data_IF_595981561926
#
_entry.id   IF_595981561926
#
_cell.length_a   1.000
_cell.length_b   1.000
_cell.length_c   1.000
_cell.angle_alpha   90.00
_cell.angle_beta   90.00
_cell.angle_gamma   90.00
#
_symmetry.space_group_name_H-M   'P 1'
#
loop_
_entity.id
_entity.type
_entity.pdbx_description
1 polymer ?
#
# COMPACT_ATOMS: atom_id res chain seq x y z
N UNK A 1 -7.22 -21.54 -29.52
CA UNK A 1 -7.19 -20.33 -30.09
C UNK A 1 -8.86 -20.12 -31.22
N UNK A 2 -9.41 -18.89 -30.66
CA UNK A 2 -9.83 -18.87 -31.17
C UNK A 2 -9.79 -17.64 -32.90
N UNK A 3 -10.75 -18.47 -33.62
CA UNK A 3 -10.30 -17.84 -35.44
C UNK A 3 -10.66 -16.65 -35.29
N UNK A 4 -10.23 -15.23 -35.93
CA UNK A 4 -10.56 -14.05 -35.99
C UNK A 4 -11.43 -13.79 -37.16
N UNK A 5 -12.25 -13.28 -36.46
CA UNK A 5 -13.38 -13.21 -37.98
C UNK A 5 -13.49 -12.06 -39.14
N UNK A 6 -13.37 -12.05 -39.66
CA UNK A 6 -13.47 -10.58 -40.68
C UNK A 6 -14.59 -10.74 -41.97
N UNK A 7 -14.95 -9.57 -41.57
CA UNK A 7 -16.20 -9.48 -42.43
C UNK A 7 -16.02 -8.30 -43.71
N UNK A 8 -15.99 -9.55 -44.95
CA UNK A 8 -15.96 -9.15 -45.89
C UNK A 8 -17.29 -8.04 -46.99
N UNK A 9 -17.37 -6.94 -47.31
CA UNK A 9 -17.96 -6.21 -48.16
C UNK A 9 -17.49 -6.00 -49.71
N UNK A 10 -18.55 -6.29 -50.52
CA UNK A 10 -18.20 -5.94 -51.95
C UNK A 10 -19.37 -6.00 -52.63
N UNK A 11 -19.70 -4.89 -53.38
CA UNK A 11 -20.82 -5.55 -54.40
C UNK A 11 -20.98 -6.25 -55.44
N UNK A 12 -19.82 -6.65 -55.59
CA UNK A 12 -18.87 -7.59 -56.75
C UNK A 12 -18.97 -9.07 -56.22
N UNK A 13 -19.43 -10.51 -56.41
CA UNK A 13 -19.23 -11.69 -55.60
C UNK A 13 -18.13 -12.22 -56.19
N UNK A 14 -17.64 -11.59 -57.55
CA UNK A 14 -16.17 -12.37 -57.32
C UNK A 14 -14.94 -11.65 -56.74
N UNK A 15 -14.89 -10.59 -55.97
CA UNK A 15 -14.11 -9.49 -55.00
C UNK A 15 -14.27 -10.41 -53.77
N UNK A 16 -15.99 -10.87 -53.24
CA UNK A 16 -15.89 -11.17 -52.16
C UNK A 16 -15.30 -12.88 -52.58
N UNK A 17 -15.59 -13.67 -53.55
CA UNK A 17 -14.95 -14.87 -53.76
C UNK A 17 -13.75 -14.96 -53.76
N UNK A 18 -12.70 -14.02 -53.66
CA UNK A 18 -11.34 -13.59 -54.16
C UNK A 18 -10.86 -13.43 -52.33
N UNK A 19 -11.27 -12.40 -51.80
CA UNK A 19 -10.73 -11.99 -50.61
C UNK A 19 -10.89 -13.56 -49.65
N UNK A 20 -12.03 -14.14 -49.32
CA UNK A 20 -12.63 -15.12 -48.83
C UNK A 20 -11.80 -16.51 -49.44
N UNK A 21 -11.31 -16.37 -50.22
CA UNK A 21 -10.46 -17.42 -50.83
C UNK A 21 -8.78 -17.47 -49.98
N UNK A 22 -8.66 -16.18 -49.89
CA UNK A 22 -6.81 -15.58 -49.39
C UNK A 22 -7.43 -15.53 -47.37
N UNK A 23 -8.44 -14.95 -47.19
CA UNK A 23 -8.63 -15.41 -45.77
C UNK A 23 -9.18 -16.52 -45.18
N UNK A 24 -9.41 -17.76 -45.81
CA UNK A 24 -9.73 -18.96 -45.48
C UNK A 24 -8.61 -19.81 -45.62
N UNK A 25 -7.77 -19.60 -46.82
CA UNK A 25 -6.61 -20.23 -46.28
C UNK A 25 -5.23 -20.06 -44.64
N UNK A 26 -5.28 -18.95 -44.27
CA UNK A 26 -5.00 -18.45 -43.20
C UNK A 26 -5.65 -18.89 -42.13
N UNK A 27 -6.82 -19.60 -42.11
CA UNK A 27 -7.63 -20.35 -40.95
C UNK A 27 -8.40 -19.19 -40.39
N UNK A 28 -8.84 -17.67 -41.40
CA UNK A 28 -9.94 -16.61 -40.86
C UNK A 28 -11.19 -17.13 -41.07
N UNK A 29 -12.37 -16.88 -39.93
CA UNK A 29 -13.74 -16.66 -39.74
C UNK A 29 -14.19 -15.78 -40.85
N UNK A 30 -14.81 -15.97 -41.63
CA UNK A 30 -15.37 -14.71 -42.71
C UNK A 30 -16.98 -15.31 -42.95
N UNK A 31 -17.78 -13.97 -42.61
CA UNK A 31 -19.04 -13.57 -43.05
C UNK A 31 -18.66 -12.40 -44.26
N UNK A 32 -19.64 -11.85 -44.91
CA UNK A 32 -20.19 -11.99 -46.53
C UNK A 32 -21.11 -10.81 -46.30
N UNK A 33 -20.76 -9.74 -46.93
CA UNK A 33 -22.62 -8.31 -47.13
C UNK A 33 -22.01 -8.12 -48.58
N UNK A 34 -23.19 -7.89 -49.33
CA UNK A 34 -23.07 -7.30 -50.79
C UNK A 34 -23.48 -5.54 -50.92
N UNK A 35 -24.01 -5.23 -49.59
CA UNK A 35 -24.42 -3.68 -49.74
C UNK A 35 -23.93 -3.19 -48.10
N UNK A 36 -24.02 -1.88 -48.00
CA UNK A 36 -23.72 -1.11 -46.56
C UNK A 36 -24.52 -1.19 -45.89
N UNK A 37 -25.61 -1.87 -46.23
CA UNK A 37 -26.88 -1.86 -44.74
C UNK A 37 -27.23 -3.33 -44.48
N UNK A 38 -26.31 -4.16 -45.28
CA UNK A 38 -25.98 -5.38 -45.10
C UNK A 38 -24.81 -5.40 -44.09
N UNK A 39 -23.93 -4.72 -44.41
CA UNK A 39 -22.55 -5.02 -43.40
C UNK A 39 -23.03 -4.51 -42.69
N UNK A 40 -23.87 -3.22 -41.95
CA UNK A 40 -23.98 -2.66 -40.71
C UNK A 40 -25.09 -3.64 -39.69
N UNK A 41 -26.00 -4.55 -40.42
CA UNK A 41 -26.71 -5.52 -39.48
C UNK A 41 -25.77 -6.68 -39.20
N UNK A 42 -24.50 -7.01 -40.62
CA UNK A 42 -24.19 -8.09 -39.90
C UNK A 42 -22.58 -7.85 -39.31
N UNK A 43 -22.54 -6.35 -38.82
CA UNK A 43 -21.53 -6.06 -37.77
C UNK A 43 -22.18 -6.47 -36.39
N UNK A 44 -22.92 -6.48 -36.49
CA UNK A 44 -24.00 -6.71 -35.02
C UNK A 44 -24.07 -7.96 -34.62
N UNK A 45 -24.38 -8.99 -35.76
CA UNK A 45 -25.04 -10.33 -35.75
C UNK A 45 -23.59 -11.25 -35.63
N UNK A 46 -22.49 -10.90 -36.70
CA UNK A 46 -21.49 -11.55 -36.62
C UNK A 46 -19.90 -11.42 -35.49
N UNK A 47 -20.27 -10.32 -35.13
CA UNK A 47 -19.30 -9.24 -34.56
C UNK A 47 -17.71 -9.38 -34.71
N UNK A 48 -17.15 -8.92 -35.62
CA UNK A 48 -16.18 -9.26 -36.76
C UNK A 48 -14.89 -8.42 -35.76
N UNK A 49 -13.88 -8.87 -36.00
CA UNK A 49 -12.56 -8.66 -35.74
C UNK A 49 -11.83 -7.70 -36.13
N UNK A 50 -12.71 -7.38 -37.89
CA UNK A 50 -11.63 -6.47 -38.84
C UNK A 50 -13.27 -6.55 -40.04
N UNK A 51 -13.37 -5.34 -40.90
CA UNK A 51 -13.95 -5.16 -41.86
C UNK A 51 -13.12 -4.66 -43.10
N UNK A 52 -13.49 -5.17 -44.16
CA UNK A 52 -12.66 -5.37 -45.41
C UNK A 52 -13.94 -4.81 -46.22
N UNK A 53 -14.04 -3.11 -46.63
CA UNK A 53 -15.34 -2.79 -46.91
C UNK A 53 -14.63 -2.16 -47.73
N UNK A 54 -15.72 -2.39 -49.49
CA UNK A 54 -15.48 -1.55 -50.35
C UNK A 54 -15.94 -0.41 -50.45
N UNK A 55 -15.36 0.60 -51.34
CA UNK A 55 -15.61 2.22 -51.18
C UNK A 55 -17.11 2.27 -52.26
N UNK A 56 -17.18 1.56 -53.47
CA UNK A 56 -17.98 2.00 -54.52
C UNK A 56 -19.42 1.31 -54.59
N UNK A 57 -19.97 1.29 -53.82
CA UNK A 57 -21.08 -0.36 -53.18
C UNK A 57 -22.47 0.77 -53.55
N UNK A 58 -23.58 0.31 -54.66
CA UNK A 58 -25.08 0.93 -54.43
C UNK A 58 -25.69 1.44 -53.22
N UNK A 59 -26.38 1.96 -53.07
CA UNK A 59 -27.51 2.65 -51.57
C UNK A 59 -26.27 3.47 -50.99
N UNK A 60 -25.78 2.79 -49.77
CA UNK A 60 -25.16 3.20 -48.66
C UNK A 60 -23.42 2.91 -48.78
N UNK A 61 -22.76 3.68 -49.39
CA UNK A 61 -21.13 3.76 -49.41
C UNK A 61 -20.43 3.13 -48.91
N UNK A 62 -19.01 2.85 -48.76
CA UNK A 62 -18.50 2.60 -47.92
C UNK A 62 -17.62 3.61 -47.04
N UNK A 63 -17.51 4.68 -47.42
CA UNK A 63 -17.35 5.72 -46.39
C UNK A 63 -18.27 6.35 -45.14
N UNK A 64 -19.63 6.03 -45.53
CA UNK A 64 -20.63 6.01 -44.93
C UNK A 64 -20.68 5.15 -43.88
N UNK A 65 -20.78 4.14 -44.63
CA UNK A 65 -20.17 2.45 -43.32
C UNK A 65 -19.30 2.35 -42.61
N UNK A 66 -18.18 3.32 -42.75
CA UNK A 66 -17.02 3.66 -41.84
C UNK A 66 -17.59 4.43 -41.19
N UNK A 67 -17.82 5.80 -41.29
CA UNK A 67 -18.12 6.78 -40.46
C UNK A 67 -19.28 6.36 -39.31
N UNK A 68 -20.18 5.12 -39.39
CA UNK A 68 -21.25 4.45 -38.68
C UNK A 68 -20.91 3.70 -37.93
N UNK A 69 -19.79 2.79 -38.26
CA UNK A 69 -18.52 1.65 -37.57
C UNK A 69 -17.94 2.80 -36.13
N UNK A 70 -17.58 3.97 -36.55
CA UNK A 70 -16.52 4.44 -35.96
C UNK A 70 -17.05 5.56 -34.82
N UNK A 71 -18.32 5.50 -35.52
CA UNK A 71 -19.06 6.49 -34.25
C UNK A 71 -19.94 5.96 -33.40
N UNK A 72 -20.15 4.60 -33.60
CA UNK A 72 -20.79 3.61 -32.51
C UNK A 72 -19.85 3.37 -31.59
N UNK A 73 -19.75 3.53 -30.32
CA UNK A 73 -19.51 3.01 -28.87
C UNK A 73 -18.91 1.03 -28.96
N UNK A 74 -19.85 0.77 -29.72
CA UNK A 74 -19.47 -0.67 -29.85
C UNK A 74 -18.80 -1.10 -30.52
N UNK A 75 -18.74 -0.74 -31.75
CA UNK A 75 -18.07 -0.95 -32.94
C UNK A 75 -16.79 0.15 -33.49
N UNK A 76 -16.69 1.21 -32.64
CA UNK A 76 -15.30 1.61 -33.32
C UNK A 76 -14.52 1.44 -32.90
N UNK A 77 -14.22 0.26 -32.34
CA UNK A 77 -12.91 -0.22 -32.36
C UNK A 77 -12.24 -1.18 -33.59
N UNK A 78 -13.19 -1.77 -34.15
CA UNK A 78 -13.43 -2.59 -35.12
C UNK A 78 -12.30 -2.13 -36.18
N UNK A 79 -11.08 -2.06 -36.50
CA UNK A 79 -10.67 -1.90 -37.88
C UNK A 79 -11.27 -2.37 -39.04
N UNK A 80 -10.87 -1.14 -39.74
CA UNK A 80 -11.77 -1.28 -41.15
C UNK A 80 -10.83 -0.89 -42.25
N UNK A 81 -10.31 -1.89 -43.12
CA UNK A 81 -9.63 -1.50 -43.75
C UNK A 81 -10.32 -1.42 -45.84
N UNK A 82 -10.40 -0.31 -46.41
CA UNK A 82 -11.02 0.10 -47.46
C UNK A 82 -10.65 -0.78 -48.13
N UNK A 83 -11.10 -1.12 -49.51
CA UNK A 83 -10.78 -1.99 -50.82
C UNK A 83 -10.93 -1.18 -51.78
N UNK A 84 -10.36 -0.52 -52.69
CA UNK A 84 -10.56 0.44 -53.62
C UNK A 84 -9.87 0.85 -54.59
N UNK A 85 -10.60 0.97 -55.81
CA UNK A 85 -9.73 1.13 -57.50
C UNK A 85 -8.96 2.89 -57.72
N UNK A 86 -9.76 3.78 -56.36
CA UNK A 86 -9.52 4.85 -56.53
C UNK A 86 -8.02 5.56 -55.98
N UNK A 87 -7.33 5.73 -57.13
CA UNK A 87 -6.19 6.46 -56.96
C UNK A 87 -5.96 7.89 -56.75
N UNK A 88 -7.14 8.04 -56.44
CA UNK A 88 -7.02 9.90 -56.44
C UNK A 88 -6.72 10.44 -54.74
N UNK A 89 -5.93 11.71 -54.90
CA UNK A 89 -5.60 12.21 -53.46
C UNK A 89 -6.90 12.43 -52.89
N UNK A 90 -8.39 13.23 -53.08
CA UNK A 90 -9.48 13.09 -52.65
C UNK A 90 -10.16 12.58 -51.59
N UNK A 91 -10.29 11.05 -52.32
CA UNK A 91 -11.28 9.74 -51.61
C UNK A 91 -9.86 9.25 -50.78
N UNK A 92 -8.92 9.26 -50.67
CA UNK A 92 -7.82 9.32 -49.72
C UNK A 92 -8.20 10.11 -48.20
N UNK A 93 -8.35 11.59 -48.80
CA UNK A 93 -8.51 12.20 -47.99
C UNK A 93 -10.27 12.08 -46.80
N UNK A 94 -10.98 11.75 -47.91
CA UNK A 94 -12.72 11.10 -47.57
C UNK A 94 -12.66 10.18 -46.81
N UNK A 95 -11.53 9.11 -46.92
CA UNK A 95 -11.26 7.79 -46.16
C UNK A 95 -10.99 8.20 -44.93
N UNK A 96 -9.62 9.26 -44.77
CA UNK A 96 -9.36 9.22 -43.20
C UNK A 96 -10.31 9.80 -42.39
N UNK A 97 -11.20 10.90 -43.28
CA UNK A 97 -12.27 12.06 -42.39
C UNK A 97 -13.17 10.86 -41.79
N UNK A 98 -13.69 9.96 -42.58
CA UNK A 98 -14.60 8.52 -42.05
C UNK A 98 -13.80 7.98 -41.24
N UNK A 99 -12.82 8.08 -40.93
CA UNK A 99 -11.95 7.03 -39.56
C UNK A 99 -11.53 5.87 -40.08
N UNK A 100 -10.99 5.91 -41.25
CA UNK A 100 -10.58 4.09 -41.89
C UNK A 100 -8.74 3.73 -41.20
N UNK A 101 -8.64 2.30 -41.07
CA UNK A 101 -7.83 2.43 -40.41
C UNK A 101 -6.61 1.64 -41.44
N UNK A 102 -6.85 1.76 -42.45
CA UNK A 102 -6.30 1.48 -43.79
C UNK A 102 -6.81 1.20 -45.20
N UNK A 103 -6.64 1.30 -46.05
CA UNK A 103 -7.17 1.03 -47.36
C UNK A 103 -5.53 -0.14 -48.30
N UNK A 104 -6.37 -0.57 -49.30
CA UNK A 104 -5.92 -1.56 -50.16
C UNK A 104 -6.32 -0.58 -51.59
N UNK A 105 -5.99 -0.94 -52.54
CA UNK A 105 -5.69 -0.53 -53.92
C UNK A 105 -6.22 -2.13 -54.60
N UNK A 106 -7.04 -2.00 -55.73
CA UNK A 106 -7.65 -2.75 -56.71
C UNK A 106 -6.85 -2.89 -57.56
N UNK A 107 -6.02 -4.27 -58.32
CA UNK A 107 -6.33 -5.34 -57.81
C UNK A 107 -5.72 -5.95 -56.51
N UNK A 108 -6.21 -6.27 -55.70
CA UNK A 108 -6.03 -6.53 -54.66
C UNK A 108 -4.51 -7.69 -54.37
N UNK A 109 -3.53 -7.01 -54.11
CA UNK A 109 -2.54 -8.13 -53.61
C UNK A 109 -2.51 -9.04 -52.48
N UNK A 110 -2.29 -10.59 -52.42
CA UNK A 110 -2.61 -11.21 -51.64
C UNK A 110 -1.45 -10.97 -50.17
N UNK A 111 -0.47 -10.61 -50.63
CA UNK A 111 0.97 -10.55 -49.68
C UNK A 111 0.58 -9.12 -48.88
N UNK A 112 0.12 -8.37 -49.82
CA UNK A 112 -0.26 -7.03 -48.71
C UNK A 112 -1.55 -6.65 -47.98
N UNK A 113 -2.93 -7.51 -48.89
CA UNK A 113 -3.21 -7.78 -47.68
C UNK A 113 -3.34 -8.14 -46.47
N UNK A 114 -2.78 -9.64 -46.52
CA UNK A 114 -2.31 -10.77 -45.31
C UNK A 114 -1.42 -9.59 -44.36
N UNK A 115 -0.42 -9.20 -44.68
CA UNK A 115 0.06 -7.76 -43.72
C UNK A 115 -0.32 -6.90 -43.28
N UNK A 116 -1.23 -6.55 -44.11
CA UNK A 116 -2.44 -5.28 -43.39
C UNK A 116 -3.80 -6.18 -42.05
N UNK A 117 -3.92 -7.02 -42.99
CA UNK A 117 -4.74 -7.77 -41.58
C UNK A 117 -4.33 -8.28 -40.36
N UNK A 118 -2.87 -8.65 -40.62
CA UNK A 118 -2.33 -9.43 -39.67
C UNK A 118 -2.03 -8.19 -38.42
N UNK A 119 -1.62 -6.87 -39.24
CA UNK A 119 -1.08 -5.93 -38.32
C UNK A 119 -2.60 -5.51 -37.58
N UNK A 120 -3.38 -5.01 -37.92
CA UNK A 120 -4.73 -4.64 -37.39
C UNK A 120 -5.34 -5.40 -36.39
N UNK A 121 -5.35 -6.47 -36.81
CA UNK A 121 -6.12 -7.86 -35.51
C UNK A 121 -5.28 -8.18 -34.84
N UNK A 122 -3.52 -7.75 -34.78
CA UNK A 122 -2.74 -7.39 -33.44
C UNK A 122 -2.93 -6.64 -32.78
N UNK A 123 -3.36 -5.16 -33.11
CA UNK A 123 -3.68 -3.94 -32.56
C UNK A 123 -4.87 -4.44 -31.67
N UNK A 124 -6.02 -4.68 -32.48
CA UNK A 124 -7.08 -4.74 -31.74
C UNK A 124 -7.17 -6.24 -30.98
N UNK A 125 -6.33 -6.68 -31.11
CA UNK A 125 -6.40 -7.91 -30.23
C UNK A 125 -5.56 -7.49 -28.37
N UNK A 126 -4.57 -6.78 -29.17
CA UNK A 126 -3.79 -5.76 -27.72
C UNK A 126 -4.76 -4.78 -27.20
N UNK A 127 -5.66 -3.99 -27.93
CA UNK A 127 -6.41 -3.11 -27.58
C UNK A 127 -7.97 -4.08 -25.96
N UNK A 128 -8.44 -5.30 -27.01
CA UNK A 128 -9.22 -5.89 -26.00
C UNK A 128 -8.21 -6.93 -24.78
N UNK A 129 -7.36 -7.17 -24.74
CA UNK A 129 -6.47 -7.84 -23.64
C UNK A 129 -6.46 -6.41 -22.62
N UNK A 130 -6.28 -5.12 -23.15
CA UNK A 130 -5.89 -4.18 -22.01
C UNK A 130 -7.14 -3.14 -21.58
N UNK A 131 -7.98 -3.21 -22.33
CA UNK A 131 -9.47 -3.24 -21.86
C UNK A 131 -9.85 -4.33 -20.46
N UNK A 132 -9.07 -5.69 -21.05
CA UNK A 132 -9.86 -6.64 -20.04
C UNK A 132 -9.19 -6.59 -19.06
N UNK A 133 -8.09 -6.37 -18.53
CA UNK A 133 -6.53 -6.02 -17.74
C UNK A 133 -7.48 -4.67 -16.55
N UNK A 134 -7.70 -3.91 -17.51
CA UNK A 134 -8.06 -2.80 -16.71
C UNK A 134 -9.68 -3.47 -15.76
N UNK A 135 -10.34 -3.89 -16.71
CA UNK A 135 -11.19 -4.32 -15.45
C UNK A 135 -11.32 -5.28 -14.64
N UNK A 136 -10.67 -6.12 -14.97
CA UNK A 136 -9.93 -7.12 -13.65
C UNK A 136 -9.08 -6.16 -12.39
N UNK A 137 -8.56 -5.47 -12.92
CA UNK A 137 -7.64 -4.23 -12.18
C UNK A 137 -8.78 -3.36 -11.54
N UNK A 138 -9.98 -2.95 -11.56
CA UNK A 138 -11.09 -2.14 -11.10
C UNK A 138 -11.74 -2.86 -10.08
N UNK A 139 -11.96 -4.16 -10.69
CA UNK A 139 -12.56 -5.23 -9.45
C UNK A 139 -12.09 -5.82 -8.60
N UNK A 140 -10.75 -5.94 -8.73
CA UNK A 140 -9.65 -6.08 -7.41
C UNK A 140 -9.51 -5.17 -6.62
N UNK A 141 -9.34 -3.70 -7.26
CA UNK A 141 -9.37 -2.65 -6.36
C UNK A 141 -10.63 -2.18 -5.67
N UNK A 142 -11.52 -2.57 -5.89
CA UNK A 142 -12.96 -2.22 -5.49
C UNK A 142 -12.98 -3.22 -4.17
N UNK A 143 -12.58 -4.14 -4.26
CA UNK A 143 -12.04 -5.61 -3.48
C UNK A 143 -11.48 -5.79 -2.69
N UNK A 144 -10.12 -4.84 -2.71
CA UNK A 144 -9.37 -4.92 -1.64
C UNK A 144 -9.69 -3.40 -0.67
N UNK A 145 -10.12 -2.63 -1.15
CA UNK A 145 -11.04 -1.36 -0.51
C UNK A 145 -12.30 -1.69 0.13
N UNK A 146 -12.56 -3.04 0.07
CA UNK A 146 -14.46 -3.17 0.70
C UNK A 146 -12.87 -3.95 1.89
N UNK A 147 -12.23 -5.20 1.63
CA UNK A 147 -11.66 -5.76 2.98
C UNK A 147 -10.90 -5.09 3.58
N UNK A 148 -10.20 -3.86 3.13
CA UNK A 148 -9.96 -2.62 4.19
C UNK A 148 -10.21 -1.73 5.00
N UNK A 149 -11.86 -1.82 4.28
CA UNK A 149 -13.05 -1.33 5.69
C UNK A 149 -13.16 -2.21 6.57
N UNK A 150 -13.32 -3.19 6.20
CA UNK A 150 -13.76 -3.94 7.14
C UNK A 150 -12.83 -4.63 8.37
N UNK A 151 -11.24 -4.50 7.62
CA UNK A 151 -10.16 -4.42 8.76
C UNK A 151 -10.14 -3.66 9.72
N UNK A 152 -10.46 -2.10 9.10
CA UNK A 152 -10.56 -1.07 10.04
C UNK A 152 -11.87 -1.38 11.23
N UNK A 153 -12.86 -1.59 10.71
CA UNK A 153 -13.56 -1.89 11.41
C UNK A 153 -13.69 -3.03 12.93
N UNK A 154 -13.32 -3.62 12.18
CA UNK A 154 -12.82 -5.24 13.09
C UNK A 154 -11.99 -4.93 14.35
N UNK A 155 -10.75 -4.01 13.83
CA UNK A 155 -9.48 -3.47 14.75
C UNK A 155 -10.37 -2.62 15.76
N UNK A 156 -10.95 -1.50 15.54
CA UNK A 156 -11.75 -0.46 15.67
C UNK A 156 -12.69 -1.40 17.25
N UNK A 157 -13.61 -2.48 16.72
CA UNK A 157 -14.54 -2.96 17.81
C UNK A 157 -13.92 -3.72 18.54
N UNK A 158 -12.39 -4.94 17.89
CA UNK A 158 -12.06 -5.85 19.07
C UNK A 158 -10.87 -4.83 20.29
N UNK A 159 -10.55 -3.70 20.05
CA UNK A 159 -10.02 -2.81 20.84
C UNK A 159 -10.83 -2.16 21.52
N UNK A 160 -12.41 -1.75 21.47
CA UNK A 160 -13.21 -0.86 22.27
C UNK A 160 -13.76 -2.11 23.22
N UNK A 161 -14.24 -3.28 22.70
CA UNK A 161 -14.09 -4.55 23.15
C UNK A 161 -13.44 -5.05 24.56
N UNK A 162 -12.32 -5.05 24.00
CA UNK A 162 -10.61 -5.35 25.64
C UNK A 162 -10.49 -4.36 26.24
N UNK A 163 -10.98 -3.10 26.12
CA UNK A 163 -10.89 -1.71 26.74
C UNK A 163 -11.76 -1.82 27.83
N UNK A 164 -13.20 -2.31 27.45
CA UNK A 164 -14.12 -1.97 28.57
C UNK A 164 -14.12 -3.29 29.65
N UNK A 165 -13.82 -4.25 29.56
CA UNK A 165 -13.55 -5.82 30.30
C UNK A 165 -12.39 -5.20 31.23
N UNK A 166 -11.24 -4.84 30.78
CA UNK A 166 -9.81 -4.29 31.34
C UNK A 166 -10.25 -3.20 32.59
N UNK A 167 -10.87 -2.17 31.68
CA UNK A 167 -11.24 -0.92 32.84
C UNK A 167 -12.05 -1.51 34.10
N UNK A 168 -13.09 -2.37 33.52
CA UNK A 168 -13.81 -2.68 34.80
C UNK A 168 -12.79 -3.78 35.80
N UNK A 169 -11.86 -4.39 35.64
CA UNK A 169 -10.67 -5.86 36.45
C UNK A 169 -10.07 -4.47 36.63
N UNK A 170 -9.23 -3.34 36.38
CA UNK A 170 -8.96 -2.37 36.95
C UNK A 170 -9.17 -1.48 38.08
N UNK A 171 -10.89 -0.99 37.84
CA UNK A 171 -11.33 -0.53 38.89
C UNK A 171 -11.79 -1.30 40.22
N UNK A 172 -12.12 -2.76 39.80
CA UNK A 172 -12.31 -3.58 41.25
C UNK A 172 -10.97 -3.83 41.74
N UNK A 173 -9.62 -3.70 41.29
CA UNK A 173 -8.56 -4.26 41.78
C UNK A 173 -8.10 -3.10 42.68
N UNK A 174 -8.57 -1.43 42.02
CA UNK A 174 -8.09 -0.23 43.02
C UNK A 174 -9.30 -0.10 43.94
N UNK A 175 -10.24 -0.31 43.93
CA UNK A 175 -11.09 -0.27 44.99
C UNK A 175 -10.73 -1.27 46.17
N UNK A 176 -10.57 -2.88 45.84
CA UNK A 176 -9.95 -3.53 46.56
C UNK A 176 -8.40 -2.98 47.11
N UNK A 177 -7.70 -2.84 46.53
CA UNK A 177 -6.29 -2.24 47.16
C UNK A 177 -6.69 -0.79 47.96
N UNK A 178 -7.65 -0.04 47.64
CA UNK A 178 -8.42 1.21 48.64
C UNK A 178 -8.71 0.67 50.00
N UNK A 179 -9.29 -0.39 49.87
CA UNK A 179 -10.33 -0.67 51.12
C UNK A 179 -9.10 -2.08 51.47
N UNK A 180 -7.97 -1.83 52.33
CA UNK A 180 -7.05 -2.82 52.46
C UNK A 180 -7.21 -3.20 53.83
N UNK A 181 -7.62 -2.83 54.54
CA UNK A 181 -7.60 -2.76 56.26
C UNK A 181 -7.87 -3.83 56.57
N UNK A 182 -7.92 -5.08 55.65
CA UNK A 182 -8.20 -6.99 56.21
C UNK A 182 -7.06 -7.38 54.83
N UNK A 183 -6.79 -6.97 54.42
CA UNK A 183 -5.85 -7.85 53.38
C UNK A 183 -4.00 -8.24 53.83
N UNK A 184 -3.73 -9.16 53.20
CA UNK A 184 -2.46 -10.09 53.80
C UNK A 184 -1.44 -9.16 52.70
N UNK A 185 -0.26 -9.00 53.55
CA UNK A 185 0.59 -8.48 52.35
C UNK A 185 1.03 -9.41 50.87
N UNK A 186 0.99 -10.63 50.79
CA UNK A 186 0.79 -11.43 49.62
C UNK A 186 -0.61 -11.30 49.02
N UNK A 187 -1.49 -10.68 49.38
CA UNK A 187 -2.57 -10.14 48.83
C UNK A 187 -2.42 -8.85 48.01
N UNK A 188 -2.13 -8.14 48.79
CA UNK A 188 -1.92 -6.49 48.06
C UNK A 188 -0.30 -6.83 47.09
N UNK A 189 0.51 -7.87 47.25
CA UNK A 189 1.60 -7.96 46.10
C UNK A 189 0.52 -8.50 44.80
N UNK A 190 -0.29 -9.63 45.25
CA UNK A 190 -1.17 -10.02 44.24
C UNK A 190 -1.80 -9.20 43.40
N UNK A 191 -2.27 -8.00 44.04
CA UNK A 191 -3.35 -7.25 43.42
C UNK A 191 -2.43 -6.31 42.93
N UNK A 192 -1.03 -6.12 43.10
CA UNK A 192 -0.17 -5.07 42.82
C UNK A 192 0.49 -5.15 41.63
N UNK A 193 0.82 -6.69 41.62
CA UNK A 193 1.14 -7.41 40.11
C UNK A 193 0.05 -7.37 38.65
N UNK A 194 -0.96 -7.67 39.88
CA UNK A 194 -2.42 -7.66 38.72
C UNK A 194 -2.81 -6.14 38.04
N UNK A 195 -2.86 -5.57 38.47
CA UNK A 195 -2.73 -3.69 37.96
C UNK A 195 -1.45 -3.29 37.35
N UNK A 196 -0.46 -4.22 37.72
CA UNK A 196 1.03 -3.43 36.56
C UNK A 196 0.44 -4.93 35.10
N UNK A 197 -0.13 -5.82 35.15
CA UNK A 197 -0.48 -7.07 34.21
C UNK A 197 -1.57 -6.28 33.10
N UNK A 198 -2.55 -5.56 33.81
CA UNK A 198 -3.42 -4.55 33.00
C UNK A 198 -2.99 -3.61 32.66
N UNK A 199 -2.10 -2.86 33.49
CA UNK A 199 -1.54 -1.64 32.42
C UNK A 199 -0.75 -2.07 31.56
N UNK A 200 0.12 -3.39 31.61
CA UNK A 200 0.75 -3.67 29.95
C UNK A 200 -0.29 -3.73 29.08
N UNK A 201 -1.34 -4.39 29.43
CA UNK A 201 -2.20 -4.98 28.50
C UNK A 201 -2.73 -4.23 27.48
N UNK A 202 -3.65 -2.73 28.24
CA UNK A 202 -3.98 -1.30 28.13
C UNK A 202 -2.68 -0.75 26.59
N UNK A 203 -1.51 -0.84 27.59
CA UNK A 203 -0.33 -0.31 26.30
C UNK A 203 -0.38 -0.83 25.21
N UNK A 204 -0.60 -2.37 25.39
CA UNK A 204 -0.13 -2.98 24.03
C UNK A 204 -1.81 -2.74 22.95
N UNK A 205 -2.71 -2.97 23.78
CA UNK A 205 -4.05 -2.34 23.07
C UNK A 205 -3.63 -0.73 22.34
N UNK A 206 -3.17 -0.09 22.84
CA UNK A 206 -3.09 1.38 22.04
C UNK A 206 -2.11 1.09 21.47
N UNK A 207 -1.05 0.34 21.52
CA UNK A 207 -0.26 0.09 20.71
C UNK A 207 -0.45 -0.19 19.04
N UNK A 208 -0.95 -1.07 19.33
CA UNK A 208 -1.87 -1.87 17.80
C UNK A 208 -2.82 -0.56 17.16
N UNK A 209 -3.69 0.00 18.28
CA UNK A 209 -4.11 1.22 17.72
C UNK A 209 -3.12 2.28 16.78
N UNK A 210 -2.45 2.29 17.49
CA UNK A 210 -1.12 3.72 16.85
C UNK A 210 -0.49 3.37 15.57
N UNK A 211 0.08 1.89 15.76
CA UNK A 211 0.61 1.26 14.84
C UNK A 211 -0.69 1.50 13.78
N UNK A 212 -1.75 1.17 13.73
CA UNK A 212 -3.06 1.22 12.55
C UNK A 212 -3.39 2.62 11.78
N UNK A 213 -3.26 3.64 12.89
CA UNK A 213 -3.77 4.64 12.53
C UNK A 213 -2.57 5.32 11.63
N UNK A 214 -1.16 5.08 12.11
CA UNK A 214 -0.31 5.26 11.38
C UNK A 214 0.16 5.37 9.75
N UNK A 215 -0.13 3.56 9.72
CA UNK A 215 -0.18 2.77 8.45
C UNK A 215 -1.35 3.16 7.49
N UNK A 216 -2.41 4.26 7.95
CA UNK A 216 -3.58 4.46 7.68
C UNK A 216 -3.28 5.97 7.01
N UNK A 217 -1.92 6.69 7.45
CA UNK A 217 -1.31 7.73 7.43
C UNK A 217 -2.48 8.53 7.99
N UNK A 218 -2.96 7.87 8.71
CA UNK A 218 -4.49 9.07 9.68
C UNK A 218 -3.68 9.42 11.10
N UNK A 219 -2.46 9.04 11.67
CA UNK A 219 -1.81 9.49 12.46
C UNK A 219 -0.75 10.58 12.03
N UNK A 220 -1.47 11.72 11.81
CA UNK A 220 -0.09 12.77 11.64
C UNK A 220 0.03 13.85 12.97
N UNK A 221 1.55 14.11 13.24
CA UNK A 221 1.98 14.62 14.32
C UNK A 221 0.96 16.20 14.21
N UNK A 222 0.81 16.55 15.58
CA UNK A 222 0.55 17.76 15.47
C UNK A 222 1.29 18.62 16.66
N UNK A 223 2.51 19.36 15.66
CA UNK A 223 3.76 19.73 16.18
C UNK A 223 3.40 21.39 16.36
N UNK A 224 4.11 21.80 17.75
CA UNK A 224 4.06 22.58 18.26
C UNK A 224 5.39 23.23 18.91
N UNK A 225 5.66 23.93 19.71
CA UNK A 225 7.55 24.65 20.16
C UNK A 225 6.99 23.87 20.75
N UNK A 226 7.79 23.14 21.78
CA UNK A 226 8.28 22.31 22.68
C UNK A 226 9.84 22.86 22.95
N UNK A 227 9.80 22.86 24.66
CA UNK A 227 11.35 22.85 25.39
C UNK A 227 10.99 21.66 25.72
N UNK A 228 12.02 21.06 24.73
CA UNK A 228 12.65 19.43 24.98
C UNK A 228 13.10 19.25 26.47
N UNK A 229 14.15 20.34 26.66
CA UNK A 229 14.75 19.86 27.97
C UNK A 229 13.67 19.50 29.56
N UNK A 230 12.43 20.83 29.29
CA UNK A 230 11.84 20.69 30.62
C UNK A 230 10.25 19.71 30.20
N UNK A 231 10.06 19.05 29.08
CA UNK A 231 9.55 18.04 28.85
C UNK A 231 10.49 16.50 28.91
N UNK A 232 11.78 16.41 28.58
CA UNK A 232 12.78 15.11 29.64
C UNK A 232 12.36 15.43 31.01
N UNK A 233 12.96 16.30 31.61
CA UNK A 233 13.14 16.27 33.23
C UNK A 233 11.72 15.73 33.86
N UNK A 234 10.68 16.26 33.29
CA UNK A 234 8.58 15.99 33.93
C UNK A 234 8.83 14.12 33.64
N UNK A 235 9.35 13.80 32.59
CA UNK A 235 9.48 12.12 32.28
C UNK A 235 10.15 11.57 32.87
N UNK A 236 11.16 12.04 33.55
CA UNK A 236 12.70 11.51 34.19
C UNK A 236 12.09 10.84 35.42
N UNK A 237 11.62 12.29 35.72
CA UNK A 237 11.19 11.96 37.66
C UNK A 237 10.24 11.21 37.68
N UNK A 238 9.29 10.97 36.76
CA UNK A 238 8.18 9.68 37.05
C UNK A 238 9.06 8.30 36.81
N UNK A 239 10.26 8.27 35.60
CA UNK A 239 10.74 6.83 35.48
C UNK A 239 12.01 6.43 36.42
N UNK A 240 12.40 7.58 37.06
CA UNK A 240 13.37 7.06 38.06
C UNK A 240 12.76 6.92 39.56
N UNK A 241 11.26 7.27 39.54
CA UNK A 241 10.85 6.47 40.83
C UNK A 241 10.12 4.69 40.30
N UNK A 242 10.00 4.80 39.33
CA UNK A 242 9.66 3.78 39.01
C UNK A 242 10.84 2.95 38.73
N UNK A 243 12.03 3.11 37.95
CA UNK A 243 13.24 2.64 38.20
C UNK A 243 13.79 1.84 39.56
N UNK A 244 13.45 2.47 40.64
CA UNK A 244 13.98 2.46 42.21
C UNK A 244 13.04 1.46 42.63
N UNK A 245 12.21 1.20 42.47
CA UNK A 245 10.80 -0.22 42.69
C UNK A 245 11.68 -1.56 41.81
N UNK A 246 12.40 -1.58 40.54
CA UNK A 246 12.97 -2.31 40.71
C UNK A 246 14.72 -2.58 40.69
N UNK A 247 14.99 -1.47 41.59
CA UNK A 247 16.01 -1.42 42.10
C UNK A 247 17.66 -1.17 40.93
N UNK A 248 16.55 -0.45 40.39
CA UNK A 248 17.70 0.06 38.87
C UNK A 248 17.83 1.51 39.19
N UNK A 249 19.45 2.03 39.15
CA UNK A 249 20.02 3.11 38.97
C UNK A 249 19.39 4.28 37.22
N UNK A 250 18.98 5.23 37.47
CA UNK A 250 18.94 6.23 36.42
C UNK A 250 19.26 7.57 36.11
N UNK A 251 20.10 7.32 35.39
CA UNK A 251 21.17 9.20 35.19
C UNK A 251 20.41 9.62 34.39
N UNK A 252 20.52 10.85 34.27
CA UNK A 252 19.82 11.70 33.02
C UNK A 252 20.86 12.62 32.80
N UNK A 253 21.72 13.05 31.45
CA UNK A 253 22.84 13.78 30.99
C UNK A 253 22.12 14.52 30.02
N UNK A 254 21.87 16.36 30.09
CA UNK A 254 22.12 16.89 29.23
C UNK A 254 23.31 17.56 28.48
N UNK A 255 23.73 17.24 27.50
CA UNK A 255 24.58 17.95 26.84
C UNK A 255 24.38 19.30 25.85
N UNK A 256 24.80 19.99 26.87
CA UNK A 256 24.43 21.30 26.06
C UNK A 256 23.04 21.74 25.93
N UNK A 257 22.98 23.02 25.51
CA UNK A 257 21.89 23.92 25.33
C UNK A 257 20.80 22.75 24.34
N UNK A 258 19.74 22.38 24.77
CA UNK A 258 19.08 21.36 23.57
C UNK A 258 17.94 22.63 22.93
N UNK A 259 17.47 23.37 21.66
CA UNK A 259 17.09 24.12 21.80
C UNK A 259 15.65 23.52 21.88
N UNK A 260 14.56 24.91 21.73
CA UNK A 260 12.83 24.11 21.32
C UNK A 260 12.76 23.79 20.07
N UNK A 261 11.62 22.74 19.76
CA UNK A 261 11.68 22.06 18.46
C UNK A 261 10.25 21.95 18.29
N UNK A 262 10.01 22.06 17.21
CA UNK A 262 8.57 21.77 16.42
C UNK A 262 8.41 20.26 16.14
N UNK A 263 7.64 19.86 17.45
CA UNK A 263 7.78 18.43 17.67
C UNK A 263 5.82 18.01 18.15
N UNK A 264 5.71 17.17 17.89
CA UNK A 264 3.96 16.44 18.53
C UNK A 264 4.92 15.68 20.24
N UNK A 265 5.01 17.15 21.30
CA UNK A 265 5.48 16.40 22.79
C UNK A 265 4.65 15.19 22.79
N UNK A 266 3.60 15.02 22.25
CA UNK A 266 2.58 13.41 23.11
C UNK A 266 3.21 12.49 22.21
N UNK A 267 3.58 12.42 21.15
CA UNK A 267 4.10 11.04 20.32
C UNK A 267 5.63 11.24 21.01
N UNK A 268 6.55 12.28 20.90
CA UNK A 268 7.77 12.11 21.35
C UNK A 268 7.85 11.35 22.51
N UNK A 269 7.03 11.93 23.85
CA UNK A 269 7.05 11.61 25.04
C UNK A 269 6.83 9.96 25.28
N UNK A 270 5.92 9.47 24.31
CA UNK A 270 5.83 8.05 24.24
C UNK A 270 6.81 7.48 23.87
N UNK A 271 7.74 7.41 22.80
CA UNK A 271 9.21 7.51 22.14
C UNK A 271 9.78 7.04 23.12
N UNK A 272 10.01 8.19 23.56
CA UNK A 272 10.89 8.09 25.18
C UNK A 272 10.50 6.81 26.19
N UNK A 273 9.03 6.83 26.46
CA UNK A 273 8.79 6.10 27.36
C UNK A 273 8.90 4.94 27.10
N UNK A 274 8.58 4.02 26.38
CA UNK A 274 8.79 3.30 25.32
C UNK A 274 10.37 2.78 25.43
N UNK A 275 10.95 3.65 25.46
CA UNK A 275 12.59 3.29 24.90
C UNK A 275 13.22 2.71 26.80
N UNK A 276 12.84 3.62 27.37
CA UNK A 276 13.19 3.85 29.09
C UNK A 276 11.89 2.79 29.84
N UNK A 277 10.86 2.62 29.44
CA UNK A 277 10.20 0.67 29.70
C UNK A 277 11.01 -0.09 29.64
N UNK A 278 11.35 -0.56 28.14
CA UNK A 278 12.36 -1.38 27.47
C UNK A 278 13.47 -1.60 28.09
N UNK A 279 14.16 -0.58 28.66
CA UNK A 279 15.70 -0.59 29.53
C UNK A 279 15.35 -0.87 30.82
N UNK A 280 14.38 -0.68 31.61
CA UNK A 280 13.92 -1.06 32.83
C UNK A 280 13.60 -2.81 33.02
N UNK A 281 12.71 -2.76 31.51
CA UNK A 281 12.85 -4.41 31.94
C UNK A 281 13.88 -4.99 31.49
N UNK A 282 14.51 -4.77 30.55
CA UNK A 282 15.62 -5.45 29.95
C UNK A 282 17.36 -5.80 31.25
N UNK A 283 17.29 -4.16 31.91
CA UNK A 283 18.12 -3.97 32.62
C UNK A 283 18.35 -5.19 34.49
N UNK A 284 19.22 -5.99 34.34
CA UNK A 284 19.70 -6.72 35.60
C UNK A 284 19.26 -5.81 37.20
N UNK A 285 18.56 -6.34 38.03
CA UNK A 285 18.89 -4.85 39.62
C UNK A 285 20.04 -4.95 39.74
N UNK A 286 20.54 -3.97 40.22
CA UNK A 286 21.89 -2.86 40.59
C UNK A 286 22.31 -2.38 39.21
N UNK A 287 21.77 -2.39 38.18
CA UNK A 287 22.42 -1.53 37.07
C UNK A 287 21.85 -0.32 36.85
N UNK A 288 22.84 0.63 35.98
CA UNK A 288 22.34 2.35 35.88
C UNK A 288 21.83 2.05 34.12
N UNK A 289 21.13 2.90 34.36
CA UNK A 289 19.99 3.21 33.07
C UNK A 289 21.09 4.94 32.85
N UNK A 290 21.14 4.96 31.59
CA UNK A 290 22.01 6.35 30.71
C UNK A 290 21.09 6.90 29.94
N UNK A 291 20.26 7.94 30.47
CA UNK A 291 19.44 8.46 29.41
C UNK A 291 20.28 10.00 29.07
N UNK A 292 20.97 10.42 27.95
CA UNK A 292 21.11 11.41 27.47
C UNK A 292 20.40 12.37 26.10
N UNK A 293 20.57 13.74 26.23
CA UNK A 293 20.29 14.19 24.85
C UNK A 293 21.01 15.47 24.64
N UNK A 294 20.75 15.50 23.43
CA UNK A 294 21.83 16.64 23.01
C UNK A 294 21.46 17.56 21.55
N UNK A 295 22.08 18.73 21.45
CA UNK A 295 22.03 19.01 20.11
C UNK A 295 22.97 18.91 18.80
N UNK A 296 22.84 18.16 17.84
CA UNK A 296 23.76 17.56 16.90
C UNK A 296 23.73 19.48 15.52
N UNK A 297 24.21 20.11 16.08
CA UNK A 297 24.38 21.21 15.20
C UNK A 297 24.44 21.39 13.82
N UNK A 298 25.26 20.39 12.89
CA UNK A 298 25.67 20.36 11.76
C UNK A 298 25.08 19.58 11.16
N UNK A 299 23.81 18.64 11.74
CA UNK A 299 22.54 18.25 11.68
C UNK A 299 21.16 19.19 11.61
N UNK A 300 21.48 19.93 12.12
CA UNK A 300 20.27 21.00 12.81
C UNK A 300 19.30 19.70 13.53
N UNK A 301 19.36 18.74 14.48
CA UNK A 301 18.76 18.16 15.01
C UNK A 301 19.05 17.71 16.46
N UNK A 302 18.16 16.75 17.41
CA UNK A 302 17.95 16.85 18.73
C UNK A 302 18.52 15.05 18.50
N UNK A 303 19.23 14.81 19.21
CA UNK A 303 19.41 13.71 19.71
C UNK A 303 18.90 12.90 20.85
N UNK A 304 18.77 11.64 20.89
CA UNK A 304 17.95 11.03 22.05
C UNK A 304 18.95 9.62 22.35
N UNK A 305 19.20 9.39 23.56
CA UNK A 305 20.06 8.31 23.47
C UNK A 305 19.43 7.59 25.07
N UNK A 306 19.24 5.80 24.84
CA UNK A 306 19.01 5.55 26.63
C UNK A 306 19.47 3.84 26.35
N UNK A 307 20.74 4.19 26.90
CA UNK A 307 21.55 3.26 27.18
C UNK A 307 21.52 2.62 28.48
N UNK A 308 21.25 0.90 28.48
CA UNK A 308 20.80 -0.34 29.31
C UNK A 308 21.98 -1.14 29.44
N UNK A 309 22.06 -1.82 30.40
CA UNK A 309 23.12 -3.12 30.61
C UNK A 309 22.50 -4.39 30.39
N UNK A 310 21.71 -4.83 29.74
CA UNK A 310 20.74 -5.98 29.62
C UNK A 310 21.57 -6.63 28.69
N UNK A 311 20.69 -7.70 28.24
CA UNK A 311 21.02 -8.98 27.88
C UNK A 311 21.30 -8.69 26.12
N UNK A 312 21.74 -7.56 25.57
CA UNK A 312 22.43 -7.33 24.64
C UNK A 312 21.33 -7.77 23.60
N UNK A 313 21.86 -7.08 22.10
CA UNK A 313 21.14 -7.57 20.77
C UNK A 313 21.77 -8.04 19.49
N UNK A 314 22.22 -9.01 19.45
CA UNK A 314 22.72 -9.71 17.84
C UNK A 314 22.72 -8.32 16.46
N UNK A 315 24.01 -8.22 15.80
CA UNK A 315 23.81 -7.42 15.16
C UNK A 315 23.28 -7.43 13.38
N UNK A 316 22.46 -8.77 13.63
CA UNK A 316 21.27 -9.00 12.81
C UNK A 316 20.43 -8.73 12.92
N UNK A 317 20.19 -8.23 14.21
CA UNK A 317 18.49 -7.95 14.79
C UNK A 317 18.48 -6.26 14.84
N UNK A 318 19.42 -5.31 14.67
CA UNK A 318 19.71 -4.56 14.67
C UNK A 318 18.89 -3.17 13.86
N UNK A 319 18.42 -3.80 12.87
CA UNK A 319 17.47 -2.92 11.85
C UNK A 319 15.80 -3.72 12.00
N UNK A 320 15.77 -5.25 12.15
CA UNK A 320 14.58 -6.15 12.32
C UNK A 320 13.50 -5.42 13.93
N UNK A 321 14.67 -5.62 14.91
CA UNK A 321 13.60 -5.26 15.86
C UNK A 321 12.85 -3.95 16.30
N UNK A 322 12.99 -3.29 15.01
CA UNK A 322 11.83 -1.88 14.81
C UNK A 322 10.69 -2.66 13.81
N UNK A 323 10.66 -3.57 13.52
CA UNK A 323 9.31 -4.24 11.98
C UNK A 323 8.62 -4.90 13.33
N UNK A 324 7.18 -4.84 12.75
CA UNK A 324 6.01 -5.08 13.98
C UNK A 324 6.11 -6.87 14.16
N UNK A 325 6.31 -7.28 15.09
CA UNK A 325 5.90 -8.70 15.59
C UNK A 325 7.04 -9.30 15.72
N UNK A 326 8.48 -8.90 15.35
CA UNK A 326 9.21 -9.70 15.26
C UNK A 326 9.83 -9.33 16.46
N UNK A 327 10.16 -9.11 17.56
CA UNK A 327 10.17 -10.02 19.14
C UNK A 327 9.33 -10.47 19.44
N UNK A 328 8.09 -11.13 18.92
CA UNK A 328 7.40 -12.39 19.51
C UNK A 328 8.42 -13.20 18.22
N UNK A 329 8.57 -13.14 17.35
CA UNK A 329 9.48 -14.27 16.28
C UNK A 329 10.89 -14.67 17.28
N UNK A 330 11.55 -13.06 17.55
CA UNK A 330 12.49 -13.75 18.61
C UNK A 330 12.35 -14.29 19.47
N UNK A 331 11.67 -14.35 20.72
CA UNK A 331 11.19 -14.60 22.04
C UNK A 331 11.05 -16.55 21.42
N UNK A 332 10.17 -16.43 20.54
CA UNK A 332 10.35 -18.35 19.70
C UNK A 332 11.72 -19.00 19.79
N UNK A 333 12.56 -18.17 19.03
CA UNK A 333 14.10 -18.41 18.45
C UNK A 333 14.88 -18.40 20.27
N UNK A 334 14.39 -18.03 21.15
CA UNK A 334 15.00 -17.93 22.44
C UNK A 334 15.70 -16.93 22.92
N UNK A 335 15.64 -15.91 21.94
CA UNK A 335 15.90 -14.56 22.29
C UNK A 335 14.63 -14.46 23.30
N UNK A 336 15.41 -13.47 24.40
CA UNK A 336 14.71 -12.60 25.48
C UNK A 336 14.43 -11.28 25.01
N UNK A 337 13.03 -11.26 24.28
CA UNK A 337 12.87 -9.38 23.83
C UNK A 337 11.57 -9.23 23.56
N UNK A 338 11.38 -7.81 24.38
CA UNK A 338 10.25 -7.05 25.19
C UNK A 338 8.30 -7.93 24.77
N UNK A 339 8.12 -7.84 25.54
CA UNK A 339 6.24 -7.83 25.66
C UNK A 339 5.39 -7.09 24.02
N UNK A 340 5.48 -8.21 23.13
CA UNK A 340 4.67 -7.31 22.01
C UNK A 340 4.99 -7.02 20.85
N UNK A 341 6.06 -6.59 20.59
CA UNK A 341 6.71 -6.76 19.63
C UNK A 341 6.50 -5.07 18.66
N UNK A 342 5.55 -4.33 19.28
CA UNK A 342 4.48 -2.80 18.98
C UNK A 342 5.40 -1.66 19.71
N UNK A 343 5.95 -2.07 20.43
CA UNK A 343 6.78 -0.09 21.35
C UNK A 343 7.59 -0.02 20.27
N UNK A 344 9.14 -0.51 19.60
CA UNK A 344 9.75 -0.14 18.71
C UNK A 344 9.32 0.20 17.64
N UNK A 345 8.21 -0.70 17.19
CA UNK A 345 7.52 -0.38 16.02
C UNK A 345 6.54 0.99 15.68
N UNK A 346 6.23 1.00 16.99
CA UNK A 346 5.77 2.77 17.05
C UNK A 346 6.71 3.72 17.11
N UNK A 347 8.36 3.22 17.76
CA UNK A 347 8.93 4.49 18.01
C UNK A 347 9.82 4.77 16.61
N UNK A 348 10.06 4.17 15.98
CA UNK A 348 10.25 3.92 14.49
C UNK A 348 9.34 4.60 13.27
N UNK A 349 8.00 4.61 13.35
CA UNK A 349 6.63 5.25 12.53
C UNK A 349 6.85 6.59 13.60
N UNK A 350 6.83 6.74 14.97
CA UNK A 350 6.80 8.40 15.32
C UNK A 350 8.13 8.96 15.18
N UNK A 351 8.99 8.66 15.08
CA UNK A 351 10.21 9.27 14.82
C UNK A 351 10.29 9.58 13.23
N UNK A 352 9.95 8.57 12.30
CA UNK A 352 10.34 9.05 10.87
C UNK A 352 9.15 9.55 10.46
N UNK A 353 7.20 9.78 11.26
CA UNK A 353 6.81 10.87 11.03
C UNK A 353 7.41 12.62 11.39
N UNK A 354 8.35 12.24 11.96
CA UNK A 354 8.77 14.12 12.11
C UNK A 354 9.70 13.88 11.51
N UNK A 355 10.17 13.39 10.56
CA UNK A 355 11.52 13.58 9.60
C UNK A 355 12.69 12.88 10.16
N UNK A 356 12.02 11.92 11.55
CA UNK A 356 13.76 11.61 11.78
C UNK A 356 14.39 9.95 11.64
N UNK A 357 15.46 9.82 12.51
CA UNK A 357 15.74 8.28 12.26
C UNK A 357 15.77 7.68 13.95
N UNK A 358 15.50 6.53 13.77
CA UNK A 358 15.86 5.73 15.14
C UNK A 358 16.97 4.40 14.80
N UNK A 359 17.62 4.07 15.52
CA UNK A 359 18.40 2.78 15.57
C UNK A 359 18.85 2.39 17.05
N UNK A 360 19.88 1.14 17.34
CA UNK A 360 20.22 0.51 18.08
C UNK A 360 21.73 0.08 18.20
N UNK A 361 22.23 0.24 18.99
CA UNK A 361 23.83 -0.17 19.13
C UNK A 361 23.60 -0.95 20.14
N UNK A 362 24.45 -2.18 19.75
CA UNK A 362 24.65 -3.60 21.33
C UNK A 362 25.98 -3.63 20.50
N UNK A 363 26.91 -4.19 21.12
CA UNK A 363 28.32 -4.96 21.31
C UNK A 363 28.17 -6.83 20.85
N UNK A 364 26.83 -7.10 21.59
CA UNK A 364 26.36 -8.08 21.04
C UNK A 364 25.83 -9.07 22.37
N UNK A 365 25.84 -9.99 22.74
CA UNK A 365 24.69 -10.70 24.17
C UNK A 365 25.75 -10.28 25.36
N UNK A 366 24.78 -9.89 25.97
CA UNK A 366 25.26 -9.86 27.78
C UNK A 366 25.74 -8.00 27.83
N UNK A 367 25.92 -7.36 26.64
CA UNK A 367 26.56 -6.02 26.51
C UNK A 367 25.77 -4.89 26.54
N UNK A 368 24.41 -5.05 26.75
CA UNK A 368 23.26 -4.19 27.03
C UNK A 368 23.07 -3.64 25.08
N UNK A 369 22.40 -2.57 25.15
CA UNK A 369 21.83 -1.50 24.10
C UNK A 369 21.86 -0.40 24.24
N UNK A 370 21.98 0.51 23.18
CA UNK A 370 22.32 1.31 23.42
C UNK A 370 20.85 2.30 22.03
N UNK A 371 19.77 2.36 22.69
CA UNK A 371 18.91 3.21 21.69
C UNK A 371 18.85 4.28 21.36
N UNK A 372 18.94 4.76 19.80
CA UNK A 372 19.29 6.05 19.60
C UNK A 372 18.14 6.73 18.68
N UNK A 373 17.66 7.86 18.70
CA UNK A 373 16.65 8.20 17.73
C UNK A 373 17.56 9.94 17.62
N UNK A 374 17.10 10.18 16.58
CA UNK A 374 17.09 11.99 16.30
C UNK A 374 15.75 12.81 15.57
N UNK A 375 15.83 13.74 15.64
CA UNK A 375 14.56 14.54 15.25
C UNK A 375 15.34 16.31 14.74
N UNK A 376 14.77 16.58 13.79
CA UNK A 376 15.39 17.29 13.24
C UNK A 376 14.69 18.75 14.05
N UNK A 377 14.84 19.93 14.01
CA UNK A 377 14.71 20.77 14.79
C UNK A 377 14.10 21.93 13.92
#
# INVERSE_FOLDING_TARGET
MERHKILIVDDEERNIKLLKAYLIAKQYETAEASNGEEALRMVNDFNPDLVLLDVMMPGIDGFEVCKRLKTDEKTKMIPVIMVTALREKEYRIKALEAGVDDFLTKPVDRTELMVRVKSLLRIKSYHDQLVHSFKEIALKNEKLKELEGVREGLTHMIIHDLNNPLTGVLGNLEIIKFDNDNLSETQLDMIEKSLNYCADIRQLIQGILDVHRMEEGKLQPVKELTDVTKMLADLMEQFISRAKIEKISMTFSNSAEVPSAMIDPNLIKRVIANLLSNAIRHSPEGEEIKVSTGFLAEKNSIAFSVKDNGNGLASEYHQRIFDKFEQVELKNSGVTVGTGGLGLAFCKMAVEAHGGKVWVESDGAAKGCTFKFKIPV
#
